data_IF_224156280544
#
_entry.id   IF_224156280544
#
_cell.length_a   1.000
_cell.length_b   1.000
_cell.length_c   1.000
_cell.angle_alpha   90.00
_cell.angle_beta   90.00
_cell.angle_gamma   90.00
#
_symmetry.space_group_name_H-M   'P 1'
#
loop_
_entity.id
_entity.type
_entity.pdbx_description
1 polymer ?
#
# COMPACT_ATOMS: atom_id res chain seq x y z
N UNK A 1 14.05 -31.23 26.99
CA UNK A 1 14.90 -30.47 27.28
C UNK A 1 14.22 -28.91 26.87
N UNK A 2 13.71 -28.78 28.04
CA UNK A 2 13.24 -27.25 27.90
C UNK A 2 14.27 -26.01 28.25
N UNK A 3 14.49 -25.38 27.00
CA UNK A 3 15.44 -24.26 26.87
C UNK A 3 14.40 -23.13 27.16
N UNK A 4 14.50 -22.75 28.57
CA UNK A 4 14.08 -21.31 28.85
C UNK A 4 14.66 -20.03 28.68
N UNK A 5 14.61 -19.36 28.08
CA UNK A 5 15.04 -18.22 27.44
C UNK A 5 14.30 -17.36 27.85
N UNK A 6 15.02 -16.18 28.70
CA UNK A 6 14.06 -15.16 29.17
C UNK A 6 14.19 -14.08 28.40
N UNK A 7 12.95 -13.19 28.03
CA UNK A 7 12.73 -12.57 27.60
C UNK A 7 13.81 -11.50 27.89
N UNK A 8 14.82 -11.11 28.85
CA UNK A 8 15.65 -10.47 28.60
C UNK A 8 16.52 -10.57 27.96
N UNK A 9 16.87 -11.71 26.82
CA UNK A 9 17.69 -11.57 25.96
C UNK A 9 17.41 -11.05 24.56
N UNK A 10 15.82 -10.70 24.53
CA UNK A 10 15.55 -9.67 23.36
C UNK A 10 16.38 -8.63 23.45
N UNK A 11 16.22 -8.05 24.82
CA UNK A 11 16.71 -6.83 25.33
C UNK A 11 18.14 -6.39 24.59
N UNK A 12 19.13 -7.38 25.09
CA UNK A 12 20.37 -7.74 25.30
C UNK A 12 21.23 -7.99 23.16
N UNK A 13 20.10 -8.35 22.71
CA UNK A 13 20.48 -8.81 21.12
C UNK A 13 20.51 -7.23 20.56
N UNK A 14 19.09 -6.59 20.83
CA UNK A 14 18.74 -5.11 20.15
C UNK A 14 19.86 -4.52 20.53
N UNK A 15 20.78 -4.84 21.57
CA UNK A 15 21.78 -3.40 21.98
C UNK A 15 23.23 -3.76 21.55
N UNK A 16 22.90 -5.39 21.35
CA UNK A 16 24.52 -6.11 20.47
C UNK A 16 24.42 -5.63 19.03
N UNK A 17 23.46 -5.39 17.89
CA UNK A 17 23.44 -5.15 16.77
C UNK A 17 23.77 -3.58 16.57
N UNK A 18 23.39 -2.65 17.80
CA UNK A 18 24.01 -1.67 17.34
C UNK A 18 25.38 -1.69 18.30
N UNK A 19 26.77 -2.29 17.35
CA UNK A 19 28.08 -1.90 17.09
C UNK A 19 28.53 -0.50 17.31
N UNK A 20 28.87 -0.05 18.45
CA UNK A 20 29.53 1.79 18.68
C UNK A 20 28.29 2.98 18.85
N UNK A 21 27.20 2.62 18.74
CA UNK A 21 26.29 3.80 18.97
C UNK A 21 25.14 3.64 20.24
N UNK A 22 25.20 4.51 21.12
CA UNK A 22 23.67 4.32 22.04
C UNK A 22 22.69 4.32 21.69
N UNK A 23 22.05 3.77 21.48
CA UNK A 23 20.06 3.70 20.90
C UNK A 23 19.73 5.18 20.70
N UNK A 24 19.60 5.83 20.17
CA UNK A 24 18.88 7.23 19.73
C UNK A 24 17.88 7.22 21.05
N UNK A 25 17.93 8.53 21.88
CA UNK A 25 17.08 8.95 22.91
C UNK A 25 15.84 9.05 21.77
N UNK A 26 14.97 8.83 22.34
CA UNK A 26 13.89 8.74 21.28
C UNK A 26 12.92 9.93 22.34
N UNK A 27 13.53 11.28 21.58
CA UNK A 27 12.68 12.56 22.03
C UNK A 27 11.19 12.28 21.92
N UNK A 28 10.47 12.27 23.05
CA UNK A 28 9.18 12.08 23.61
C UNK A 28 8.47 13.48 24.29
N UNK A 29 7.42 14.16 23.53
CA UNK A 29 6.92 15.34 24.08
C UNK A 29 7.66 16.44 24.26
N UNK A 30 9.14 16.53 23.51
CA UNK A 30 9.64 17.79 23.43
C UNK A 30 9.07 18.87 22.67
N UNK A 31 8.01 17.90 21.66
CA UNK A 31 7.25 18.91 20.20
C UNK A 31 5.99 19.38 20.82
N UNK A 32 5.32 20.22 21.31
CA UNK A 32 3.87 20.11 21.30
C UNK A 32 3.24 19.54 19.73
N UNK A 33 2.06 19.30 20.29
CA UNK A 33 1.19 18.78 19.67
C UNK A 33 0.57 19.67 18.83
N UNK A 34 0.21 19.37 17.03
CA UNK A 34 -0.48 20.39 16.57
C UNK A 34 -1.87 21.28 16.75
N UNK A 35 -1.99 21.79 16.54
CA UNK A 35 -3.42 22.61 16.81
C UNK A 35 -4.43 22.03 16.76
N UNK A 36 -4.63 21.24 15.60
CA UNK A 36 -5.54 20.45 15.21
C UNK A 36 -4.83 18.94 15.38
N UNK A 37 -4.85 18.36 16.78
CA UNK A 37 -4.60 17.18 16.61
C UNK A 37 -5.46 16.06 16.52
N UNK A 38 -5.31 14.86 15.92
CA UNK A 38 -6.15 13.63 15.62
C UNK A 38 -6.31 13.03 17.36
N UNK A 39 -7.05 12.30 17.83
CA UNK A 39 -7.26 11.71 18.87
C UNK A 39 -7.68 10.47 18.35
N UNK A 40 -6.90 9.77 18.67
CA UNK A 40 -7.19 7.64 18.17
C UNK A 40 -8.11 7.36 19.43
N UNK A 41 -8.80 6.71 19.03
CA UNK A 41 -9.81 5.68 19.67
C UNK A 41 -9.08 4.69 20.27
N UNK A 42 -7.42 4.51 20.02
CA UNK A 42 -6.50 3.22 20.23
C UNK A 42 -6.96 3.58 22.11
N UNK A 43 -7.18 2.21 22.62
CA UNK A 43 -6.51 1.97 24.08
C UNK A 43 -5.34 2.63 24.67
N UNK A 44 -5.20 3.64 25.62
CA UNK A 44 -3.63 4.21 25.97
C UNK A 44 -2.47 3.30 26.18
N UNK A 45 -1.43 3.32 25.72
CA UNK A 45 -0.37 2.22 25.79
C UNK A 45 0.90 2.94 26.75
N UNK A 46 1.81 2.48 27.09
CA UNK A 46 2.82 2.95 27.45
C UNK A 46 4.20 2.88 26.47
N UNK A 47 4.67 3.97 26.41
CA UNK A 47 5.82 4.48 25.74
C UNK A 47 7.07 3.15 25.87
N UNK A 48 8.04 2.64 24.74
CA UNK A 48 8.91 1.92 24.62
C UNK A 48 8.58 0.37 24.27
N UNK A 49 10.04 -0.40 24.02
CA UNK A 49 9.77 -1.77 23.31
C UNK A 49 10.18 -0.88 21.49
N UNK A 50 10.59 -2.90 21.11
CA UNK A 50 10.96 -2.88 19.64
C UNK A 50 9.56 -3.57 18.99
N UNK A 51 9.09 -3.59 17.96
CA UNK A 51 8.25 -4.63 17.12
C UNK A 51 8.88 -5.06 16.18
N UNK A 52 9.07 -6.47 15.85
CA UNK A 52 9.84 -6.68 14.76
C UNK A 52 8.88 -7.99 14.08
N UNK A 53 9.11 -7.09 12.38
CA UNK A 53 8.50 -8.06 11.70
C UNK A 53 9.57 -8.76 10.38
N UNK A 54 9.19 -9.68 9.62
CA UNK A 54 9.79 -10.11 8.62
C UNK A 54 9.44 -10.26 7.39
N UNK A 55 9.89 -9.36 6.76
CA UNK A 55 9.67 -8.96 5.33
C UNK A 55 10.14 -9.81 4.13
N UNK A 56 9.41 -10.48 3.11
CA UNK A 56 10.22 -11.29 2.20
C UNK A 56 10.99 -10.62 1.12
N UNK A 57 10.74 -8.99 1.37
CA UNK A 57 11.29 -8.05 -0.12
C UNK A 57 11.86 -6.84 0.66
N UNK A 58 12.84 -6.37 0.24
CA UNK A 58 13.25 -5.15 0.79
C UNK A 58 12.87 -4.16 -0.17
N UNK A 59 12.17 -2.62 0.39
CA UNK A 59 11.83 -1.82 -0.63
C UNK A 59 12.72 -1.77 -1.47
N UNK A 60 12.60 -1.38 -2.58
CA UNK A 60 12.98 -0.44 -3.83
C UNK A 60 13.50 0.84 -4.06
N UNK A 61 12.68 1.41 -3.24
CA UNK A 61 12.77 3.01 -2.96
C UNK A 61 11.78 3.79 -1.48
N UNK A 62 11.98 4.46 -1.50
CA UNK A 62 11.14 5.56 -0.55
C UNK A 62 10.30 6.74 -1.20
N UNK A 63 10.44 6.84 -2.04
CA UNK A 63 9.69 7.46 -3.15
C UNK A 63 7.98 7.24 -3.53
N UNK A 64 7.13 7.40 -3.20
CA UNK A 64 5.95 6.80 -3.43
C UNK A 64 5.82 6.96 -5.21
N UNK A 65 5.65 8.27 -5.32
CA UNK A 65 5.33 8.03 -6.75
C UNK A 65 6.01 7.22 -7.60
N UNK A 66 7.12 6.88 -7.89
CA UNK A 66 7.80 5.45 -8.33
C UNK A 66 7.58 4.29 -7.87
N UNK A 67 7.47 4.49 -6.00
CA UNK A 67 7.25 3.07 -6.17
C UNK A 67 6.35 2.01 -6.69
N UNK A 68 7.13 0.60 -7.32
CA UNK A 68 6.68 0.02 -8.41
C UNK A 68 6.46 -1.25 -7.47
N UNK A 69 6.16 -1.67 -6.22
CA UNK A 69 5.96 -2.56 -5.56
C UNK A 69 5.25 -2.44 -4.13
N UNK A 70 4.62 -3.27 -3.52
CA UNK A 70 3.78 -3.40 -2.47
C UNK A 70 4.51 -3.29 -1.23
N UNK A 71 5.91 -3.45 -0.86
CA UNK A 71 6.98 -3.82 0.07
C UNK A 71 7.20 -2.73 0.35
N UNK A 72 7.52 -1.51 -1.15
CA UNK A 72 7.91 -0.04 -0.80
C UNK A 72 6.81 0.54 -0.04
N UNK A 73 5.84 0.36 -0.61
CA UNK A 73 4.78 1.06 -0.41
C UNK A 73 3.76 0.74 0.95
N UNK A 74 4.18 -0.28 1.53
CA UNK A 74 4.18 -0.56 2.88
C UNK A 74 4.69 0.35 3.61
N UNK A 75 6.26 0.17 3.46
CA UNK A 75 6.92 1.02 4.61
C UNK A 75 6.84 2.75 4.43
N UNK A 76 6.20 2.96 2.76
CA UNK A 76 6.34 4.93 2.51
C UNK A 76 4.92 4.41 3.09
N UNK A 77 3.97 3.90 3.35
CA UNK A 77 2.49 4.88 4.12
C UNK A 77 2.48 4.40 5.43
N UNK A 78 3.49 3.74 6.07
CA UNK A 78 4.00 4.16 7.76
C UNK A 78 4.42 5.72 7.84
N UNK A 79 5.36 5.99 6.92
CA UNK A 79 5.79 7.02 6.56
C UNK A 79 5.09 8.66 6.30
N UNK A 80 4.56 8.50 5.21
CA UNK A 80 3.89 9.56 4.58
C UNK A 80 2.24 9.09 4.46
N UNK A 81 1.78 10.37 5.16
CA UNK A 81 0.28 10.66 5.52
C UNK A 81 -0.86 11.22 4.22
N UNK A 82 -1.51 10.79 3.73
CA UNK A 82 -2.37 11.27 2.56
C UNK A 82 -3.48 11.76 3.41
N UNK A 83 -4.41 12.80 2.26
CA UNK A 83 -5.05 13.81 2.59
C UNK A 83 -6.33 13.16 3.73
N UNK A 84 -7.04 12.05 3.47
CA UNK A 84 -8.16 10.76 3.94
C UNK A 84 -7.26 9.89 3.32
N UNK A 85 -8.07 8.82 4.47
CA UNK A 85 -7.69 7.32 4.53
C UNK A 85 -8.67 6.61 5.14
N UNK A 86 -8.93 5.13 4.48
CA UNK A 86 -9.85 4.06 4.09
C UNK A 86 -10.29 3.66 5.76
N UNK A 87 -11.21 3.65 6.50
CA UNK A 87 -11.11 2.92 7.89
C UNK A 87 -11.20 1.26 7.24
N UNK A 88 -9.93 0.44 7.86
CA UNK A 88 -10.58 -0.93 7.56
C UNK A 88 -11.45 -1.87 7.84
N UNK A 89 -12.63 -0.93 9.17
CA UNK A 89 -13.38 -2.02 9.52
C UNK A 89 -14.73 -2.08 9.03
N UNK A 90 -15.01 -0.44 8.62
CA UNK A 90 -15.71 0.36 7.90
C UNK A 90 -15.93 0.46 6.59
N UNK A 91 -14.79 0.75 5.73
CA UNK A 91 -14.65 0.82 4.72
C UNK A 91 -15.15 2.15 4.58
N UNK A 92 -14.91 2.99 5.23
CA UNK A 92 -15.45 4.36 4.91
C UNK A 92 -14.05 5.69 4.84
N UNK A 93 -14.59 6.65 4.06
CA UNK A 93 -13.50 7.53 4.18
C UNK A 93 -13.18 8.16 5.52
N UNK A 94 -12.19 8.66 6.49
CA UNK A 94 -12.03 9.20 7.47
C UNK A 94 -10.79 10.13 7.43
N UNK A 95 -10.74 10.97 7.77
CA UNK A 95 -9.98 12.14 7.76
C UNK A 95 -8.71 12.04 8.21
N UNK A 96 -7.67 12.46 7.59
CA UNK A 96 -6.05 12.31 7.72
C UNK A 96 -5.51 13.38 7.92
N UNK A 97 -4.47 13.94 6.98
CA UNK A 97 -3.93 15.60 6.72
C UNK A 97 -5.52 16.54 6.92
N UNK A 98 -6.41 15.93 6.08
CA UNK A 98 -7.48 17.01 5.88
C UNK A 98 -8.20 16.70 7.24
N UNK A 99 -8.67 17.51 7.80
CA UNK A 99 -9.38 17.54 9.34
C UNK A 99 -11.25 17.18 8.71
N UNK A 100 -11.21 17.67 7.70
CA UNK A 100 -12.52 18.06 6.82
C UNK A 100 -12.38 18.57 5.27
N UNK A 101 -13.76 17.92 4.79
CA UNK A 101 -13.92 18.41 3.60
C UNK A 101 -15.40 18.58 2.83
N UNK A 102 -15.48 19.34 1.95
CA UNK A 102 -17.12 19.69 1.95
C UNK A 102 -17.03 18.84 -0.16
N UNK A 103 -17.71 18.53 -0.67
CA UNK A 103 -18.31 18.36 -1.98
C UNK A 103 -19.27 18.95 -2.80
N UNK A 104 -19.09 19.65 -3.42
CA UNK A 104 -20.21 20.43 -4.36
C UNK A 104 -21.31 19.61 -4.72
N UNK A 105 -22.65 19.91 -5.70
CA UNK A 105 -23.88 19.56 -5.30
C UNK A 105 -23.67 18.92 -6.29
N UNK A 106 -23.28 19.50 -7.50
CA UNK A 106 -22.87 18.48 -9.25
C UNK A 106 -21.74 17.42 -8.80
N UNK A 107 -21.50 17.18 -7.17
CA UNK A 107 -20.40 15.95 -7.26
C UNK A 107 -19.12 16.04 -8.06
N UNK A 108 -18.19 17.00 -8.88
CA UNK A 108 -17.52 17.43 -9.29
C UNK A 108 -16.30 18.21 -8.54
N UNK A 109 -16.52 18.88 -7.54
CA UNK A 109 -15.53 19.56 -6.66
C UNK A 109 -15.66 19.45 -5.53
N UNK A 110 -14.41 19.00 -4.83
CA UNK A 110 -14.08 18.53 -3.90
C UNK A 110 -13.49 19.60 -3.21
N UNK A 111 -13.67 20.00 -1.79
CA UNK A 111 -12.68 21.18 -1.39
C UNK A 111 -12.46 20.62 0.23
N UNK A 112 -11.12 20.34 0.21
CA UNK A 112 -9.80 20.05 1.66
C UNK A 112 -9.77 21.05 2.66
N UNK A 113 -9.99 20.51 3.86
CA UNK A 113 -9.03 21.79 4.75
C UNK A 113 -8.25 20.73 5.59
N UNK A 114 -6.84 21.47 5.64
CA UNK A 114 -5.78 20.80 6.22
C UNK A 114 -5.96 20.97 7.48
N UNK A 115 -5.69 19.86 8.34
CA UNK A 115 -4.75 20.26 10.04
C UNK A 115 -3.66 21.29 9.90
N UNK A 116 -4.35 22.41 10.96
CA UNK A 116 -3.62 23.29 11.27
C UNK A 116 -2.09 23.00 12.19
N UNK A 117 -0.74 23.19 11.83
CA UNK A 117 0.27 23.13 12.72
C UNK A 117 0.62 22.06 12.58
N UNK A 118 0.36 20.56 11.41
CA UNK A 118 1.61 19.19 11.11
C UNK A 118 2.26 19.57 10.51
N UNK A 119 3.28 18.79 10.87
CA UNK A 119 4.87 19.34 10.28
C UNK A 119 5.24 17.95 10.19
N UNK A 120 6.12 17.76 9.04
CA UNK A 120 6.98 16.73 9.11
C UNK A 120 8.00 16.07 9.94
N UNK A 121 8.69 15.53 9.85
CA UNK A 121 9.47 14.55 10.85
C UNK A 121 10.90 15.70 11.06
N UNK A 122 11.14 16.75 10.04
CA UNK A 122 11.92 17.48 10.42
C UNK A 122 11.82 18.86 11.11
N UNK A 123 10.91 19.05 11.14
CA UNK A 123 9.62 20.44 11.78
C UNK A 123 9.33 20.99 10.83
N UNK A 124 9.54 21.19 9.20
CA UNK A 124 8.69 21.83 8.20
C UNK A 124 7.22 21.78 8.32
N UNK A 125 6.42 23.17 8.69
CA UNK A 125 4.90 22.75 8.11
C UNK A 125 4.75 22.47 7.10
N UNK A 126 3.30 21.46 7.16
CA UNK A 126 2.55 20.93 6.33
C UNK A 126 2.03 21.66 5.85
N UNK A 127 1.23 22.11 4.64
CA UNK A 127 0.87 23.20 4.05
C UNK A 127 -0.37 22.66 2.51
N UNK A 128 -0.91 23.91 2.06
CA UNK A 128 -1.45 23.21 0.96
C UNK A 128 -0.42 23.72 -0.47
N UNK A 129 0.73 24.12 0.04
CA UNK A 129 1.64 23.95 -0.84
C UNK A 129 2.08 22.85 -1.23
N UNK A 130 2.60 21.81 -0.20
CA UNK A 130 2.94 20.35 -0.62
C UNK A 130 1.94 19.45 -1.20
N UNK A 131 0.76 19.63 -0.86
CA UNK A 131 -0.17 18.97 -1.70
C UNK A 131 -0.49 19.23 -3.22
N UNK A 132 -0.31 20.60 -3.47
CA UNK A 132 -0.32 21.11 -4.60
C UNK A 132 1.22 20.80 -5.25
N UNK A 133 2.19 20.56 -5.03
CA UNK A 133 3.67 20.37 -5.39
C UNK A 133 3.24 18.53 -5.31
N UNK A 134 2.57 17.90 -4.75
CA UNK A 134 2.55 16.58 -5.05
C UNK A 134 1.68 15.83 -6.18
N UNK A 135 0.66 17.10 -6.58
CA UNK A 135 -0.36 16.89 -7.57
C UNK A 135 0.31 17.19 -8.98
N UNK A 136 1.11 18.55 -8.84
CA UNK A 136 1.70 18.79 -10.12
C UNK A 136 3.43 17.51 -10.26
N UNK A 137 3.75 17.06 -9.19
CA UNK A 137 5.26 16.33 -9.65
C UNK A 137 3.78 14.87 -10.12
N UNK A 138 3.12 14.37 -10.01
CA UNK A 138 2.47 13.25 -10.46
C UNK A 138 2.25 13.89 -12.18
N UNK A 139 1.66 15.12 -12.55
CA UNK A 139 1.18 15.12 -13.85
C UNK A 139 2.22 16.29 -14.33
N UNK A 140 3.18 16.09 -13.96
CA UNK A 140 4.76 16.55 -14.82
C UNK A 140 4.61 16.51 -16.05
N UNK A 141 4.88 17.49 -17.26
CA UNK A 141 5.06 16.61 -18.38
C UNK A 141 6.50 16.84 -18.75
N UNK A 142 6.93 15.39 -19.49
CA UNK A 142 8.20 15.37 -20.24
C UNK A 142 8.46 16.60 -20.93
N UNK A 143 9.48 17.19 -20.85
CA UNK A 143 9.63 18.62 -21.91
C UNK A 143 10.69 18.39 -22.66
N UNK A 144 10.51 19.11 -24.05
CA UNK A 144 11.75 18.70 -24.83
C UNK A 144 12.78 20.12 -24.49
N UNK A 145 13.70 20.26 -25.69
CA UNK A 145 15.15 20.78 -25.17
C UNK A 145 14.66 22.61 -24.95
N UNK A 146 13.35 22.64 -25.68
CA UNK A 146 12.84 23.98 -26.24
C UNK A 146 11.77 24.22 -25.05
N UNK A 147 11.85 23.36 -23.92
CA UNK A 147 10.58 23.61 -23.15
C UNK A 147 9.12 23.19 -23.28
N UNK A 148 9.34 22.60 -24.23
CA UNK A 148 7.96 22.13 -25.04
C UNK A 148 7.26 20.60 -24.09
N UNK A 149 5.77 20.41 -23.64
CA UNK A 149 5.64 19.01 -23.35
C UNK A 149 5.65 18.43 -24.65
N UNK A 150 6.86 17.02 -24.47
CA UNK A 150 6.37 15.70 -25.45
C UNK A 150 5.32 15.20 -25.62
N UNK A 151 4.69 15.33 -26.81
CA UNK A 151 3.51 14.64 -27.10
C UNK A 151 3.31 13.53 -27.72
N UNK A 152 2.76 11.85 -26.59
CA UNK A 152 3.10 11.10 -27.43
C UNK A 152 2.22 10.42 -28.71
N UNK A 153 2.55 10.51 -29.60
CA UNK A 153 2.14 10.51 -30.92
C UNK A 153 0.65 9.67 -31.03
N UNK A 154 1.00 8.44 -30.65
CA UNK A 154 -0.35 7.55 -30.05
C UNK A 154 -1.63 7.81 -29.90
N UNK A 155 -1.37 8.86 -28.45
CA UNK A 155 -2.80 9.73 -27.77
C UNK A 155 -2.80 11.01 -27.74
N UNK A 156 -1.91 11.85 -28.61
CA UNK A 156 -2.18 13.14 -28.84
C UNK A 156 -2.31 13.40 -27.22
N UNK A 157 -1.46 13.08 -26.01
CA UNK A 157 -1.10 13.75 -24.67
C UNK A 157 -0.07 14.09 -24.53
N UNK A 158 0.52 14.80 -23.58
CA UNK A 158 1.70 14.91 -23.23
C UNK A 158 2.36 13.84 -22.30
N UNK A 159 3.20 13.46 -22.55
CA UNK A 159 4.16 12.53 -22.14
C UNK A 159 4.31 12.99 -20.88
N UNK A 160 4.34 11.94 -19.54
CA UNK A 160 4.57 12.49 -17.85
C UNK A 160 5.82 11.95 -18.00
N UNK A 161 6.79 13.21 -17.09
CA UNK A 161 8.27 12.74 -16.62
C UNK A 161 8.82 11.78 -15.78
N UNK A 162 7.42 11.58 -14.72
CA UNK A 162 7.59 10.58 -13.93
C UNK A 162 6.15 9.63 -14.22
N UNK A 163 6.60 8.32 -15.09
CA UNK A 163 5.50 7.66 -14.53
C UNK A 163 5.43 7.09 -13.68
N UNK A 164 3.91 7.15 -13.59
CA UNK A 164 3.34 6.89 -11.65
C UNK A 164 1.99 6.13 -12.12
N UNK A 165 1.65 5.07 -11.40
CA UNK A 165 0.61 4.85 -11.63
C UNK A 165 -0.86 5.77 -11.22
N UNK A 166 -0.46 6.71 -10.23
CA UNK A 166 -1.36 7.70 -9.75
C UNK A 166 -1.63 8.56 -11.00
N UNK A 167 -1.22 8.89 -11.94
CA UNK A 167 -1.57 10.02 -13.02
C UNK A 167 -2.76 9.00 -13.61
N UNK A 168 -2.89 7.99 -14.00
CA UNK A 168 -4.10 7.38 -14.46
C UNK A 168 -5.06 7.41 -13.75
N UNK A 169 -4.64 6.82 -11.86
CA UNK A 169 -5.92 6.77 -11.23
C UNK A 169 -6.49 8.12 -11.30
N UNK A 170 -5.94 9.37 -11.07
CA UNK A 170 -6.51 10.74 -10.96
C UNK A 170 -6.70 11.27 -12.30
N UNK A 171 -6.99 10.78 -13.80
CA UNK A 171 -7.66 10.93 -14.93
C UNK A 171 -9.12 10.40 -15.21
N UNK A 172 -9.68 11.19 -15.10
CA UNK A 172 -11.13 10.69 -15.06
C UNK A 172 -11.78 11.60 -16.20
N UNK A 173 -12.24 10.75 -16.89
CA UNK A 173 -13.27 10.99 -18.07
C UNK A 173 -12.15 10.89 -19.33
N UNK A 174 -11.03 11.05 -19.08
CA UNK A 174 -10.26 11.52 -19.88
C UNK A 174 -9.14 12.45 -19.65
N UNK A 175 -9.60 13.42 -18.68
CA UNK A 175 -8.96 14.44 -18.02
C UNK A 175 -8.14 14.12 -16.75
N UNK A 176 -6.93 14.89 -16.47
CA UNK A 176 -6.56 14.70 -15.08
C UNK A 176 -7.64 15.63 -14.45
N UNK A 177 -7.32 15.23 -13.18
CA UNK A 177 -8.26 16.06 -12.23
C UNK A 177 -7.14 17.50 -12.08
N UNK A 178 -8.10 18.72 -12.25
CA UNK A 178 -7.55 20.26 -12.03
C UNK A 178 -7.60 20.12 -10.29
N UNK A 179 -6.42 20.98 -9.87
CA UNK A 179 -6.52 21.26 -8.63
C UNK A 179 -5.83 22.79 -8.50
N UNK A 180 -6.31 23.25 -7.61
CA UNK A 180 -5.35 24.85 -7.10
C UNK A 180 -5.34 24.60 -5.61
N UNK A 181 -4.54 25.87 -4.81
CA UNK A 181 -4.75 26.35 -3.44
C UNK A 181 -5.55 27.45 -3.48
N UNK A 182 -6.35 27.21 -2.40
CA UNK A 182 -7.20 28.42 -1.81
C UNK A 182 -7.08 28.48 -0.38
N UNK A 183 -6.27 28.73 -0.15
CA UNK A 183 -5.93 28.67 1.00
C UNK A 183 -4.36 28.63 1.19
N UNK A 184 -3.89 28.70 2.79
CA UNK A 184 -2.83 28.23 3.48
C UNK A 184 -3.02 26.40 3.55
N UNK A 185 -4.00 26.68 4.01
CA UNK A 185 -4.56 24.94 4.74
C UNK A 185 -5.85 24.40 3.60
N UNK A 186 -5.89 25.13 2.67
CA UNK A 186 -7.09 24.37 1.82
C UNK A 186 -6.80 24.75 0.47
N UNK A 187 -7.47 23.13 -0.11
CA UNK A 187 -6.86 22.80 -1.29
C UNK A 187 -8.38 22.36 -2.25
N UNK A 188 -8.10 22.68 -3.76
CA UNK A 188 -9.60 22.23 -4.12
C UNK A 188 -9.52 21.58 -5.58
N UNK A 189 -9.66 20.46 -5.36
CA UNK A 189 -9.61 19.85 -6.60
C UNK A 189 -11.08 19.57 -7.51
N UNK A 190 -10.97 19.10 -8.85
CA UNK A 190 -12.24 19.14 -9.64
C UNK A 190 -11.99 18.54 -10.79
N UNK A 191 -13.15 17.80 -10.91
CA UNK A 191 -12.95 16.35 -12.19
C UNK A 191 -13.98 16.61 -13.20
N UNK A 192 -13.64 16.05 -14.32
CA UNK A 192 -14.39 16.29 -15.62
C UNK A 192 -15.52 16.11 -15.54
N UNK A 193 -16.33 14.86 -14.41
CA UNK A 193 -17.40 14.23 -14.16
C UNK A 193 -17.94 14.06 -12.82
N UNK A 194 -19.07 13.82 -12.50
CA UNK A 194 -19.48 13.37 -10.99
C UNK A 194 -18.40 11.77 -10.90
N UNK A 195 -17.24 11.40 -9.88
CA UNK A 195 -16.53 10.39 -9.42
C UNK A 195 -16.76 9.88 -8.28
N UNK A 196 -17.63 9.05 -7.62
CA UNK A 196 -17.92 8.62 -6.96
C UNK A 196 -16.60 7.62 -5.86
N UNK A 197 -15.43 7.22 -6.73
CA UNK A 197 -14.25 6.37 -5.91
C UNK A 197 -13.68 7.87 -5.20
N UNK A 198 -13.77 8.99 -5.86
CA UNK A 198 -12.38 9.98 -6.23
C UNK A 198 -12.02 10.26 -4.61
N UNK A 199 -13.00 10.23 -3.53
CA UNK A 199 -12.75 10.14 -1.94
C UNK A 199 -12.40 9.18 -1.56
N UNK A 200 -12.24 7.91 -2.09
CA UNK A 200 -11.19 6.57 -1.93
C UNK A 200 -9.92 6.77 -2.29
N UNK A 201 -9.81 6.79 -3.47
CA UNK A 201 -8.61 7.46 -4.81
C UNK A 201 -7.81 8.53 -3.85
N UNK A 202 -8.26 9.35 -3.53
CA UNK A 202 -7.31 10.33 -2.96
C UNK A 202 -6.04 9.78 -1.87
N UNK A 203 -7.01 9.34 -1.30
CA UNK A 203 -6.56 8.53 0.41
C UNK A 203 -5.38 8.09 -0.24
N UNK A 204 -4.56 7.11 -1.66
CA UNK A 204 -3.82 6.47 -1.81
C UNK A 204 -2.60 7.46 -1.76
N UNK A 205 -2.67 8.35 -2.18
CA UNK A 205 -1.13 8.88 -2.35
C UNK A 205 -0.58 9.68 -0.71
N UNK A 206 0.41 9.68 -0.11
CA UNK A 206 1.14 10.08 0.49
C UNK A 206 1.40 11.94 0.21
N UNK A 207 1.58 12.50 0.82
CA UNK A 207 1.61 14.16 0.58
C UNK A 207 3.29 14.31 0.44
N UNK A 208 3.63 14.48 -0.40
CA UNK A 208 5.32 14.91 -0.40
C UNK A 208 5.64 16.29 0.37
N UNK A 209 7.05 16.04 0.70
CA UNK A 209 7.86 17.50 1.24
C UNK A 209 8.00 18.36 0.34
N UNK A 210 7.32 19.36 0.09
CA UNK A 210 7.79 20.35 -1.23
C UNK A 210 9.44 20.89 -0.93
N UNK A 211 9.81 21.30 0.47
CA UNK A 211 10.96 21.87 0.78
C UNK A 211 11.99 20.81 0.26
N UNK A 212 11.81 19.41 0.40
CA UNK A 212 12.69 18.61 0.32
C UNK A 212 12.81 18.27 -1.38
N UNK A 213 11.74 17.94 -1.97
CA UNK A 213 11.51 17.54 -3.18
C UNK A 213 11.69 18.17 -4.41
N UNK A 214 11.38 19.88 -3.88
CA UNK A 214 11.09 20.71 -5.03
C UNK A 214 12.19 21.08 -6.30
N UNK A 215 13.63 20.54 -5.47
CA UNK A 215 15.11 20.81 -6.00
C UNK A 215 15.31 19.65 -6.94
N UNK A 216 14.59 18.36 -6.92
CA UNK A 216 15.34 17.13 -7.49
C UNK A 216 13.62 17.18 -8.91
N UNK A 217 12.47 18.08 -8.40
CA UNK A 217 11.22 17.71 -9.80
C UNK A 217 11.98 18.98 -10.44
N UNK A 218 12.21 19.61 -10.32
CA UNK A 218 13.08 20.55 -11.15
C UNK A 218 14.33 20.45 -11.93
N UNK A 219 15.28 20.09 -11.36
CA UNK A 219 16.65 19.04 -12.02
C UNK A 219 16.02 17.75 -12.60
N UNK A 220 15.37 17.10 -12.56
CA UNK A 220 14.87 15.65 -13.55
C UNK A 220 15.82 14.56 -12.79
N UNK A 221 16.15 15.06 -11.51
CA UNK A 221 16.35 13.63 -10.53
C UNK A 221 15.51 13.17 -9.54
N UNK A 222 13.93 13.87 -9.82
CA UNK A 222 13.28 12.86 -8.63
C UNK A 222 12.98 11.66 -8.67
N UNK A 223 13.50 11.03 -9.87
CA UNK A 223 13.64 9.41 -9.76
C UNK A 223 14.38 9.30 -9.12
N UNK A 224 15.64 9.79 -8.30
CA UNK A 224 16.47 9.03 -8.03
C UNK A 224 16.45 9.49 -6.32
N UNK A 225 15.83 10.57 -5.80
CA UNK A 225 14.91 11.03 -4.96
C UNK A 225 14.61 9.80 -3.92
N UNK A 226 15.18 10.07 -2.84
CA UNK A 226 14.72 9.28 -1.78
C UNK A 226 14.63 7.35 -1.98
N UNK A 227 16.48 7.14 -3.02
CA UNK A 227 16.67 6.12 -3.21
C UNK A 227 16.78 5.39 -1.66
N UNK A 228 17.14 3.76 -1.95
CA UNK A 228 17.44 2.88 -0.82
C UNK A 228 18.85 3.26 -0.66
N UNK A 229 20.20 4.10 -1.64
CA UNK A 229 20.62 4.82 -1.22
C UNK A 229 20.85 5.97 -0.15
N UNK A 230 19.98 6.79 -0.36
CA UNK A 230 19.42 8.00 0.40
C UNK A 230 19.18 7.64 1.76
N UNK A 231 18.56 6.68 2.22
CA UNK A 231 18.03 5.81 3.45
C UNK A 231 19.68 5.06 4.19
N UNK A 232 20.36 4.63 3.24
CA UNK A 232 21.94 4.17 4.19
C UNK A 232 22.61 5.25 4.56
N UNK A 233 22.51 6.52 3.38
CA UNK A 233 23.58 7.36 3.97
C UNK A 233 23.07 8.86 4.73
N UNK A 234 21.76 9.04 4.19
CA UNK A 234 21.35 10.28 4.72
C UNK A 234 19.98 9.95 5.10
N UNK A 235 19.12 9.22 6.44
CA UNK A 235 18.30 8.56 6.27
C UNK A 235 16.71 9.88 6.53
N UNK A 236 17.48 10.98 7.44
CA UNK A 236 17.11 12.26 7.31
C UNK A 236 16.52 13.38 6.61
N UNK A 237 16.71 13.12 5.57
CA UNK A 237 16.57 13.68 4.38
C UNK A 237 14.99 13.03 3.67
N UNK A 238 14.74 11.59 4.38
CA UNK A 238 13.25 11.47 4.03
C UNK A 238 12.44 11.75 4.74
N UNK A 239 11.75 12.91 4.53
CA UNK A 239 11.19 13.62 5.74
C UNK A 239 9.57 12.93 5.18
N UNK A 240 9.06 12.45 7.03
CA UNK A 240 7.89 11.90 7.11
C UNK A 240 6.83 12.44 7.71
N UNK A 241 5.58 12.73 7.37
CA UNK A 241 4.28 12.86 8.00
C UNK A 241 3.90 11.87 9.19
N UNK A 242 3.91 10.75 8.40
CA UNK A 242 3.37 9.85 9.09
C UNK A 242 3.89 9.17 10.42
N UNK A 243 3.19 8.17 11.27
CA UNK A 243 3.61 7.82 12.23
C UNK A 243 5.70 7.37 12.94
N UNK A 244 5.91 7.03 11.75
CA UNK A 244 7.11 6.70 11.34
C UNK A 244 8.15 7.00 10.91
N UNK A 245 9.65 7.26 10.73
CA UNK A 245 10.67 7.87 9.96
C UNK A 245 11.52 6.76 10.36
N UNK A 246 12.96 6.91 9.32
CA UNK A 246 13.22 6.06 8.69
C UNK A 246 14.81 6.33 9.65
N UNK A 247 15.15 5.63 10.31
CA UNK A 247 16.49 5.25 11.68
C UNK A 247 17.62 4.84 11.09
N UNK A 248 17.60 3.52 10.29
CA UNK A 248 18.69 3.00 9.56
C UNK A 248 18.14 1.78 8.71
N UNK A 249 19.09 1.85 7.65
CA UNK A 249 18.83 1.27 6.57
C UNK A 249 19.77 -0.06 5.85
N UNK A 250 20.36 -1.15 6.43
CA UNK A 250 21.10 -2.21 5.69
C UNK A 250 20.33 -2.93 4.66
N UNK A 251 21.09 -2.81 3.63
CA UNK A 251 20.57 -3.82 2.57
C UNK A 251 20.60 -5.10 3.08
N UNK A 252 19.89 -6.36 2.72
CA UNK A 252 19.97 -7.60 2.64
C UNK A 252 19.72 -8.14 4.25
N UNK A 253 19.34 -7.01 5.26
CA UNK A 253 19.40 -7.55 6.45
C UNK A 253 18.35 -6.39 7.24
N UNK A 254 18.07 -5.53 7.48
CA UNK A 254 17.10 -4.47 7.86
C UNK A 254 16.78 -3.74 7.61
N UNK A 255 15.74 -3.05 8.13
CA UNK A 255 15.24 -1.62 8.35
C UNK A 255 14.79 -1.25 9.22
N UNK A 256 15.24 -0.23 9.90
CA UNK A 256 14.52 0.41 11.28
C UNK A 256 14.02 1.33 11.48
N UNK A 257 13.12 1.33 11.61
CA UNK A 257 12.12 2.90 11.76
C UNK A 257 12.09 3.21 13.11
N UNK A 258 11.61 4.27 13.79
CA UNK A 258 11.27 5.06 14.43
C UNK A 258 10.20 6.36 14.45
N UNK A 259 9.93 6.23 15.85
CA UNK A 259 8.31 7.63 15.61
C UNK A 259 9.09 8.99 14.90
N UNK A 260 7.89 9.44 14.44
CA UNK A 260 8.28 10.58 13.61
C UNK A 260 7.66 11.78 14.70
N UNK A 261 9.06 12.40 15.80
CA UNK A 261 8.57 13.47 17.11
C UNK A 261 7.74 14.36 16.66
N UNK A 262 7.24 14.71 15.84
CA UNK A 262 6.25 15.70 15.10
C UNK A 262 4.76 14.97 14.93
N UNK A 263 5.06 13.62 15.00
CA UNK A 263 3.55 13.23 14.31
C UNK A 263 2.37 13.54 15.11
N UNK A 264 1.13 13.76 14.21
CA UNK A 264 0.15 14.56 14.56
C UNK A 264 -1.02 14.12 15.20
N UNK A 265 -0.93 12.76 15.42
CA UNK A 265 -2.03 12.08 16.20
C UNK A 265 -1.98 11.67 17.51
N UNK A 266 -2.91 11.42 18.39
CA UNK A 266 -2.57 11.43 20.10
C UNK A 266 -3.75 10.17 20.68
N UNK A 267 -3.21 9.63 21.85
CA UNK A 267 -4.36 8.96 22.09
C UNK A 267 -5.31 9.98 23.27
N UNK A 268 -6.52 9.31 23.69
CA UNK A 268 -7.21 10.48 24.25
C UNK A 268 -6.58 10.71 25.66
N UNK A 269 -5.66 10.54 25.70
CA UNK A 269 -5.02 11.02 27.29
C UNK A 269 -4.06 11.95 26.45
N UNK A 270 -3.84 12.66 25.62
CA UNK A 270 -2.96 13.59 25.06
C UNK A 270 -1.58 13.11 24.65
N UNK A 271 -1.25 11.73 24.63
CA UNK A 271 -0.11 11.21 24.34
C UNK A 271 0.36 10.75 22.75
N UNK A 272 1.17 10.80 22.38
CA UNK A 272 1.37 11.37 20.88
C UNK A 272 1.92 9.62 20.54
N UNK A 273 1.71 9.54 19.54
CA UNK A 273 1.62 8.17 18.79
C UNK A 273 2.84 8.08 17.81
N UNK A 274 3.72 7.16 17.59
CA UNK A 274 3.10 5.84 17.80
C UNK A 274 3.80 5.29 19.47
N UNK A 275 3.44 4.47 20.23
CA UNK A 275 3.94 3.85 21.51
C UNK A 275 5.37 3.09 21.88
N UNK A 276 5.54 2.78 20.55
CA UNK A 276 7.02 1.42 20.00
C UNK A 276 8.08 2.56 20.02
N UNK A 277 9.38 2.00 20.60
CA UNK A 277 10.75 2.80 20.44
C UNK A 277 10.80 2.30 18.54
N UNK A 278 10.97 1.43 18.40
CA UNK A 278 11.42 0.95 16.90
C UNK A 278 10.22 -0.26 16.36
N UNK A 279 10.26 0.31 15.34
CA UNK A 279 9.47 -0.87 14.27
C UNK A 279 10.93 -1.27 13.28
N UNK A 280 10.96 -3.11 13.41
CA UNK A 280 12.20 -3.42 12.59
C UNK A 280 11.90 -4.61 11.36
N UNK A 281 12.06 -3.95 10.51
CA UNK A 281 11.52 -5.11 9.33
C UNK A 281 12.49 -6.07 8.71
N UNK A 282 13.34 -7.27 9.56
CA UNK A 282 13.96 -8.17 9.21
C UNK A 282 14.05 -9.10 7.90
N UNK A 283 14.56 -8.76 6.54
CA UNK A 283 14.46 -8.97 5.26
C UNK A 283 15.01 -10.64 5.81
N UNK A 284 13.87 -11.44 4.97
CA UNK A 284 14.07 -12.88 4.70
C UNK A 284 13.80 -13.39 3.68
N UNK A 285 14.51 -14.37 3.05
CA UNK A 285 14.51 -15.15 1.92
C UNK A 285 12.80 -15.37 1.22
N UNK A 286 11.80 -15.95 2.16
CA UNK A 286 10.51 -16.62 2.36
C UNK A 286 9.90 -16.53 3.28
N UNK A 287 8.60 -16.51 2.82
CA UNK A 287 7.58 -16.68 3.90
C UNK A 287 7.86 -18.19 5.16
N UNK A 288 8.00 -19.10 4.72
CA UNK A 288 8.54 -20.03 5.53
C UNK A 288 9.36 -19.33 6.67
N UNK A 289 10.58 -19.02 6.03
CA UNK A 289 11.87 -18.48 6.95
C UNK A 289 10.96 -17.31 8.04
N UNK A 290 9.95 -16.13 7.29
CA UNK A 290 9.58 -15.34 8.47
C UNK A 290 8.27 -16.34 9.35
N UNK A 291 7.78 -17.64 8.80
CA UNK A 291 7.00 -18.13 9.94
C UNK A 291 7.78 -19.22 11.34
N UNK A 292 8.88 -19.04 11.26
CA UNK A 292 10.16 -19.67 11.63
C UNK A 292 10.55 -18.75 12.88
N UNK A 293 10.68 -17.71 12.05
CA UNK A 293 11.52 -16.62 12.86
C UNK A 293 10.22 -15.83 13.85
N UNK A 294 9.05 -16.36 13.49
CA UNK A 294 7.54 -15.46 14.49
C UNK A 294 7.83 -17.00 15.30
N UNK A 295 7.57 -18.15 15.04
CA UNK A 295 7.22 -19.19 15.63
C UNK A 295 8.76 -19.76 17.16
N UNK A 296 9.60 -19.05 16.61
CA UNK A 296 11.10 -19.17 17.79
C UNK A 296 11.09 -17.55 18.40
N UNK A 297 9.90 -16.63 18.13
CA UNK A 297 10.04 -15.21 19.30
C UNK A 297 11.11 -14.50 18.64
N UNK A 298 11.49 -14.51 17.51
CA UNK A 298 12.41 -13.26 17.01
C UNK A 298 11.82 -12.56 15.69
N UNK A 299 10.21 -12.61 15.82
CA UNK A 299 9.17 -11.82 15.22
C UNK A 299 8.46 -11.67 16.05
N UNK A 300 7.71 -10.70 16.07
CA UNK A 300 6.50 -10.16 16.73
C UNK A 300 5.03 -10.65 16.24
N UNK A 301 5.28 -10.14 14.92
CA UNK A 301 3.75 -10.98 14.16
C UNK A 301 4.63 -11.73 12.56
N UNK A 302 3.19 -12.57 12.15
CA UNK A 302 3.23 -13.27 10.73
C UNK A 302 2.45 -13.16 10.48
N UNK A 303 2.00 -13.11 9.52
CA UNK A 303 0.80 -13.71 8.47
C UNK A 303 1.14 -14.80 8.26
N UNK A 304 0.38 -16.05 8.39
CA UNK A 304 0.58 -17.54 8.61
C UNK A 304 -0.22 -17.79 7.23
N UNK A 305 0.56 -18.92 6.28
CA UNK A 305 0.05 -19.61 5.06
C UNK A 305 -0.98 -20.48 6.04
N UNK A 306 -1.57 -20.62 4.57
CA UNK A 306 -2.16 -22.11 4.70
C UNK A 306 -1.70 -23.90 5.35
N UNK A 307 -0.88 -23.88 4.74
CA UNK A 307 -0.34 -24.88 4.84
C UNK A 307 0.98 -24.71 6.06
N UNK A 308 1.06 -23.45 6.64
CA UNK A 308 1.74 -23.73 8.18
C UNK A 308 0.97 -23.67 9.46
N UNK A 309 -0.46 -23.19 8.96
CA UNK A 309 -1.48 -23.03 10.00
C UNK A 309 -1.61 -24.13 10.66
N UNK A 310 -1.79 -25.37 10.58
CA UNK A 310 -1.64 -27.08 11.11
C UNK A 310 -0.87 -27.27 12.53
N UNK A 311 1.01 -26.77 11.77
CA UNK A 311 1.54 -27.03 12.55
C UNK A 311 1.99 -25.32 13.93
N UNK A 312 1.79 -24.10 12.99
CA UNK A 312 1.72 -23.06 13.93
C UNK A 312 0.92 -23.18 15.32
N UNK A 313 -0.46 -23.86 14.58
CA UNK A 313 -1.66 -23.79 15.78
C UNK A 313 -0.90 -24.80 16.71
N UNK A 314 -0.68 -25.49 16.80
CA UNK A 314 -0.17 -26.54 18.01
C UNK A 314 1.15 -26.43 19.01
N UNK A 315 1.48 -25.27 18.46
CA UNK A 315 2.53 -24.50 18.84
C UNK A 315 2.50 -23.47 19.70
N UNK A 316 1.03 -22.54 19.37
CA UNK A 316 0.61 -21.40 20.00
C UNK A 316 1.02 -21.04 21.74
N UNK A 317 0.27 -22.49 22.19
CA UNK A 317 0.07 -22.21 24.01
C UNK A 317 1.61 -22.82 23.93
N UNK A 318 2.26 -23.72 23.37
CA UNK A 318 4.16 -23.59 23.95
C UNK A 318 5.17 -22.55 23.47
N UNK A 319 4.50 -21.61 23.12
CA UNK A 319 5.50 -20.19 22.58
C UNK A 319 4.77 -19.36 23.18
N UNK A 320 3.34 -19.29 23.44
CA UNK A 320 2.73 -17.99 24.17
C UNK A 320 2.35 -17.21 23.38
N UNK A 321 1.76 -17.78 21.82
CA UNK A 321 0.94 -16.34 20.82
C UNK A 321 -0.06 -16.57 20.78
N UNK A 322 -0.67 -15.57 20.10
CA UNK A 322 -2.34 -16.04 20.03
C UNK A 322 -2.26 -15.52 18.44
N UNK A 323 -3.21 -16.63 17.42
CA UNK A 323 -3.34 -16.91 16.30
C UNK A 323 -5.19 -16.12 16.09
N UNK A 324 -4.79 -14.63 15.55
CA UNK A 324 -6.53 -14.20 14.72
C UNK A 324 -7.11 -14.35 13.29
N UNK A 325 -7.97 -14.89 13.77
CA UNK A 325 -8.90 -15.31 12.10
C UNK A 325 -9.87 -14.56 12.13
N UNK A 326 -9.14 -13.59 10.43
CA UNK A 326 -9.42 -12.39 10.11
C UNK A 326 -10.88 -12.69 9.37
N UNK A 327 -10.98 -13.85 8.79
CA UNK A 327 -11.75 -14.24 7.93
C UNK A 327 -11.05 -14.04 6.59
N UNK A 328 -12.19 -13.97 5.38
CA UNK A 328 -11.88 -13.81 3.81
C UNK A 328 -10.92 -12.66 3.53
N UNK A 329 -9.90 -12.75 3.01
CA UNK A 329 -8.98 -11.47 2.40
C UNK A 329 -9.66 -10.60 1.63
N UNK A 330 -9.20 -9.44 0.79
CA UNK A 330 -9.88 -8.73 -0.23
C UNK A 330 -8.84 -8.98 -1.15
N UNK A 331 -7.78 -9.66 -1.21
CA UNK A 331 -7.59 -10.70 -2.53
C UNK A 331 -7.94 -12.11 -3.03
N UNK A 332 -7.91 -12.35 -4.29
CA UNK A 332 -8.86 -13.01 -4.83
C UNK A 332 -7.39 -13.78 -5.86
N UNK A 333 -7.81 -15.30 -6.29
CA UNK A 333 -6.76 -16.22 -7.18
C UNK A 333 -8.23 -16.36 -8.51
N UNK A 334 -7.70 -16.09 -9.41
CA UNK A 334 -8.15 -16.01 -10.66
C UNK A 334 -7.19 -16.76 -12.36
N UNK A 335 -8.25 -17.01 -12.77
CA UNK A 335 -7.79 -17.08 -14.02
C UNK A 335 -8.29 -16.74 -15.04
N UNK A 336 -7.50 -15.69 -15.93
CA UNK A 336 -8.25 -14.47 -16.87
C UNK A 336 -7.42 -15.17 -18.45
N UNK A 337 -8.26 -14.60 -19.41
CA UNK A 337 -8.52 -14.89 -20.84
C UNK A 337 -7.89 -13.23 -21.29
N UNK A 338 -6.59 -12.96 -22.16
CA UNK A 338 -6.86 -12.17 -22.69
C UNK A 338 -7.25 -12.26 -23.98
N UNK A 339 -8.22 -11.34 -23.90
CA UNK A 339 -8.95 -10.88 -25.41
C UNK A 339 -8.66 -10.00 -26.16
N UNK A 340 -7.63 -9.28 -26.29
CA UNK A 340 -7.19 -8.07 -26.83
C UNK A 340 -6.91 -8.50 -27.87
N UNK A 341 -8.04 -7.83 -28.99
CA UNK A 341 -7.77 -7.64 -30.26
C UNK A 341 -6.23 -7.06 -31.46
N UNK A 342 -5.53 -6.64 -30.68
CA UNK A 342 -4.89 -5.27 -31.35
C UNK A 342 -3.52 -5.93 -31.19
N UNK A 343 -2.88 -4.97 -31.82
CA UNK A 343 -0.96 -5.46 -32.20
C UNK A 343 -0.31 -4.84 -31.73
N UNK A 344 0.50 -4.92 -30.80
CA UNK A 344 1.91 -4.59 -30.65
C UNK A 344 2.65 -3.03 -31.70
N UNK A 345 3.39 -2.67 -30.96
CA UNK A 345 3.86 -1.51 -32.22
C UNK A 345 4.77 -2.12 -33.12
N UNK A 346 5.19 -3.34 -33.08
CA UNK A 346 5.84 -4.18 -34.38
C UNK A 346 5.56 -4.84 -34.48
N UNK A 347 3.84 -4.94 -34.74
CA UNK A 347 3.08 -5.32 -35.88
C UNK A 347 2.92 -6.65 -35.12
N UNK A 348 3.04 -7.30 -34.29
CA UNK A 348 2.42 -8.71 -33.86
C UNK A 348 1.17 -8.33 -32.42
N UNK A 349 0.29 -9.54 -32.86
CA UNK A 349 -0.71 -9.51 -32.27
C UNK A 349 -0.58 -9.38 -30.78
N UNK A 350 -0.96 -8.90 -29.77
CA UNK A 350 -0.81 -9.72 -28.34
C UNK A 350 -1.37 -11.46 -28.12
N UNK A 351 -2.26 -11.43 -28.69
CA UNK A 351 -3.02 -12.41 -28.62
C UNK A 351 -2.81 -13.47 -30.28
N UNK A 352 -2.50 -14.51 -29.85
CA UNK A 352 -2.34 -15.57 -31.12
C UNK A 352 -4.07 -15.36 -31.80
N UNK A 353 -4.26 -15.21 -32.95
CA UNK A 353 -5.76 -15.36 -33.75
C UNK A 353 -6.31 -16.42 -33.09
N UNK A 354 -6.03 -17.98 -33.18
CA UNK A 354 -6.55 -19.02 -33.05
C UNK A 354 -6.63 -19.39 -31.39
N UNK A 355 -5.96 -18.55 -30.23
CA UNK A 355 -6.32 -18.62 -29.21
C UNK A 355 -6.84 -17.33 -28.98
N UNK A 356 -7.08 -16.28 -29.40
CA UNK A 356 -8.59 -15.30 -29.50
C UNK A 356 -9.65 -15.34 -29.54
N UNK A 357 -9.91 -16.44 -30.67
CA UNK A 357 -11.08 -17.16 -31.01
C UNK A 357 -11.47 -17.85 -30.20
N UNK A 358 -10.98 -18.76 -29.18
CA UNK A 358 -11.19 -19.42 -27.83
C UNK A 358 -11.61 -18.66 -26.72
N UNK A 359 -10.43 -17.49 -26.38
CA UNK A 359 -10.35 -16.71 -24.99
C UNK A 359 -11.30 -15.82 -25.64
N UNK A 360 -11.93 -15.36 -26.85
CA UNK A 360 -13.52 -14.39 -26.67
C UNK A 360 -14.36 -15.37 -26.42
N UNK A 361 -14.39 -16.43 -26.68
CA UNK A 361 -15.81 -17.51 -26.73
C UNK A 361 -16.45 -17.71 -25.21
N UNK A 362 -17.50 -17.24 -25.33
CA UNK A 362 -18.29 -17.30 -23.71
C UNK A 362 -18.35 -18.65 -23.33
N UNK A 363 -18.87 -19.36 -24.32
CA UNK A 363 -18.45 -20.99 -24.19
C UNK A 363 -17.70 -21.49 -23.86
N UNK A 364 -16.46 -21.44 -24.03
CA UNK A 364 -15.15 -21.92 -23.82
C UNK A 364 -14.92 -21.68 -22.30
N UNK A 365 -15.16 -19.99 -22.05
CA UNK A 365 -14.53 -19.68 -20.36
C UNK A 365 -15.35 -20.12 -19.72
N UNK A 366 -16.84 -20.88 -19.83
CA UNK A 366 -18.06 -21.50 -18.92
C UNK A 366 -17.54 -22.84 -19.12
N UNK A 367 -17.34 -23.63 -20.08
CA UNK A 367 -16.36 -24.77 -20.05
C UNK A 367 -15.46 -25.17 -19.46
N UNK A 368 -14.20 -23.90 -19.45
CA UNK A 368 -13.19 -24.19 -18.24
C UNK A 368 -13.74 -23.66 -16.69
N UNK A 369 -14.30 -22.88 -16.46
CA UNK A 369 -14.90 -23.13 -15.01
C UNK A 369 -15.83 -23.95 -14.44
N UNK A 370 -16.35 -25.00 -15.52
CA UNK A 370 -17.10 -26.19 -14.52
C UNK A 370 -15.91 -27.30 -14.48
N UNK A 371 -14.74 -27.21 -15.63
CA UNK A 371 -13.96 -28.33 -15.86
C UNK A 371 -12.75 -27.71 -14.79
N UNK A 372 -12.80 -26.83 -13.66
CA UNK A 372 -12.00 -26.93 -12.70
C UNK A 372 -12.53 -26.93 -11.33
N UNK A 373 -12.25 -28.06 -10.26
CA UNK A 373 -12.43 -28.62 -9.42
C UNK A 373 -11.63 -27.62 -8.12
N UNK A 374 -12.86 -26.49 -7.82
CA UNK A 374 -12.22 -25.44 -6.81
C UNK A 374 -12.20 -25.93 -5.95
N UNK A 375 -13.26 -27.29 -5.37
CA UNK A 375 -12.94 -27.79 -3.66
C UNK A 375 -11.80 -28.31 -3.57
N UNK A 376 -11.81 -29.23 -4.82
CA UNK A 376 -10.72 -30.03 -4.47
C UNK A 376 -8.87 -29.15 -4.24
N UNK A 377 -8.99 -27.67 -4.96
CA UNK A 377 -8.31 -26.95 -4.96
C UNK A 377 -8.28 -26.58 -3.40
N UNK A 378 -9.04 -26.05 -3.07
CA UNK A 378 -9.55 -25.74 -1.72
C UNK A 378 -8.76 -26.74 -0.49
N UNK A 379 -9.35 -27.97 -0.43
CA UNK A 379 -8.63 -29.03 0.21
C UNK A 379 -7.00 -29.23 -0.18
N UNK A 380 -6.69 -28.97 -1.36
CA UNK A 380 -5.34 -29.84 -1.62
C UNK A 380 -4.32 -28.71 -1.43
N UNK A 381 -4.88 -27.14 -2.26
CA UNK A 381 -3.48 -26.70 -1.91
C UNK A 381 -3.97 -25.26 -0.36
N UNK A 382 -5.33 -25.07 -0.06
CA UNK A 382 -5.43 -24.16 0.54
C UNK A 382 -5.60 -25.04 2.30
N UNK A 383 -5.35 -26.11 2.21
CA UNK A 383 -6.26 -26.61 3.42
C UNK A 383 -7.03 -26.88 4.36
N UNK A 384 -8.39 -26.43 3.46
CA UNK A 384 -10.05 -26.12 3.65
C UNK A 384 -10.01 -24.43 3.89
N UNK A 385 -8.98 -23.83 3.79
CA UNK A 385 -8.93 -22.51 4.27
C UNK A 385 -9.15 -21.48 2.83
N UNK A 386 -9.68 -21.75 2.46
CA UNK A 386 -10.46 -20.60 1.21
C UNK A 386 -11.83 -20.72 0.82
N UNK A 387 -12.13 -20.05 0.51
CA UNK A 387 -13.75 -20.04 -0.53
C UNK A 387 -13.53 -19.76 -1.47
N UNK A 388 -14.76 -20.75 -2.34
CA UNK A 388 -14.76 -20.36 -3.81
C UNK A 388 -15.44 -18.47 -3.99
N UNK A 389 -15.28 -18.40 -5.42
CA UNK A 389 -15.91 -16.84 -5.72
C UNK A 389 -16.37 -17.37 -7.16
N UNK A 390 -17.54 -16.67 -7.05
CA UNK A 390 -18.45 -16.85 -8.02
C UNK A 390 -18.36 -14.93 -8.74
N UNK A 391 -17.58 -14.35 -8.18
CA UNK A 391 -17.87 -12.92 -9.03
C UNK A 391 -16.40 -12.29 -8.81
N UNK A 392 -15.65 -11.25 -9.05
CA UNK A 392 -14.49 -10.55 -8.96
C UNK A 392 -14.09 -9.96 -7.70
N UNK A 393 -15.18 -9.58 -7.07
CA UNK A 393 -15.13 -9.08 -5.56
C UNK A 393 -15.27 -10.11 -4.53
N UNK A 394 -13.96 -10.10 -3.43
CA UNK A 394 -14.50 -10.62 -2.39
C UNK A 394 -15.54 -10.52 -1.57
N UNK A 395 -16.54 -11.45 -0.61
CA UNK A 395 -17.08 -10.93 0.77
C UNK A 395 -16.29 -10.45 1.65
N UNK A 396 -14.63 -10.00 1.53
CA UNK A 396 -14.68 -9.04 2.81
C UNK A 396 -14.84 -7.56 2.31
N UNK A 397 -15.06 -7.26 1.40
CA UNK A 397 -15.37 -6.01 0.52
C UNK A 397 -16.71 -6.35 0.87
N UNK A 398 -17.66 -6.32 1.57
CA UNK A 398 -19.01 -6.11 2.04
C UNK A 398 -19.98 -5.03 1.14
N UNK A 399 -19.69 -4.09 0.69
CA UNK A 399 -20.31 -3.24 0.14
C UNK A 399 -20.64 -3.12 -1.30
N UNK A 400 -19.53 -4.34 -1.94
CA UNK A 400 -19.52 -4.24 -3.62
C UNK A 400 -19.49 -5.68 -3.39
N UNK A 401 -19.47 -6.81 -3.07
CA UNK A 401 -19.64 -7.91 -2.97
C UNK A 401 -20.95 -8.50 -3.68
N UNK A 402 -21.50 -8.94 -4.82
CA UNK A 402 -22.39 -9.07 -5.07
C UNK A 402 -22.98 -10.58 -5.14
N UNK A 403 -23.50 -11.05 -4.12
CA UNK A 403 -24.29 -12.67 -3.50
C UNK A 403 -24.88 -13.41 -4.63
N UNK A 404 -25.26 -12.68 -5.28
CA UNK A 404 -26.09 -13.27 -6.52
C UNK A 404 -25.38 -13.37 -7.73
N UNK A 405 -24.23 -13.49 -7.68
CA UNK A 405 -23.56 -13.96 -9.03
C UNK A 405 -23.60 -15.36 -9.87
N UNK A 406 -24.24 -15.88 -10.89
CA UNK A 406 -24.06 -16.70 -11.83
C UNK A 406 -22.98 -17.81 -11.02
N UNK A 407 -23.49 -19.12 -10.63
CA UNK A 407 -22.66 -20.17 -10.10
C UNK A 407 -22.09 -20.96 -11.05
N UNK A 408 -21.30 -21.72 -11.03
CA UNK A 408 -20.23 -22.53 -12.10
C UNK A 408 -19.99 -23.71 -11.38
N UNK A 409 -20.98 -24.59 -11.32
CA UNK A 409 -20.65 -26.01 -10.63
C UNK A 409 -19.16 -26.53 -11.33
N UNK A 410 -18.87 -27.37 -10.63
CA UNK A 410 -17.86 -27.92 -11.35
C UNK A 410 -18.29 -29.75 -11.73
N UNK A 411 -18.15 -29.69 -13.28
CA UNK A 411 -18.80 -31.02 -13.73
C UNK A 411 -17.95 -30.70 -15.23
N UNK A 412 -16.94 -32.05 -14.83
CA UNK A 412 -16.34 -31.87 -16.19
C UNK A 412 -16.84 -32.62 -17.37
N UNK A 413 -18.04 -33.23 -17.44
CA UNK A 413 -18.45 -33.76 -18.33
C UNK A 413 -19.68 -32.83 -19.21
N UNK A 414 -20.05 -32.09 -18.47
CA UNK A 414 -20.76 -30.99 -19.10
C UNK A 414 -19.56 -29.94 -19.90
N UNK A 415 -18.24 -29.75 -19.06
CA UNK A 415 -17.39 -28.89 -19.76
C UNK A 415 -16.75 -29.20 -21.20
N UNK A 416 -16.95 -30.73 -21.02
CA UNK A 416 -16.48 -31.60 -22.05
C UNK A 416 -17.42 -31.34 -23.22
N UNK A 417 -18.38 -31.93 -23.14
CA UNK A 417 -20.24 -31.88 -23.94
C UNK A 417 -19.72 -30.39 -24.62
N UNK A 418 -19.52 -29.08 -23.71
CA UNK A 418 -19.36 -27.55 -24.39
C UNK A 418 -18.01 -27.26 -24.88
N UNK A 419 -17.13 -28.06 -24.76
CA UNK A 419 -15.62 -27.69 -25.67
C UNK A 419 -16.00 -28.50 -26.75
N UNK A 420 -16.81 -30.24 -27.12
CA UNK A 420 -16.92 -30.23 -27.98
C UNK A 420 -17.95 -29.61 -28.91
N UNK A 421 -19.05 -29.12 -28.37
CA UNK A 421 -19.76 -28.02 -29.23
C UNK A 421 -19.52 -26.85 -29.72
N UNK A 422 -18.15 -26.65 -29.52
CA UNK A 422 -17.23 -25.09 -30.03
C UNK A 422 -16.03 -25.91 -30.77
N UNK A 423 -16.28 -27.20 -30.71
CA UNK A 423 -15.57 -28.38 -32.02
C UNK A 423 -13.95 -27.99 -31.62
N UNK A 424 -13.81 -28.44 -30.32
CA UNK A 424 -12.58 -29.19 -29.51
C UNK A 424 -13.00 -30.19 -29.48
N UNK A 425 -11.67 -31.10 -29.64
CA UNK A 425 -12.14 -32.80 -29.36
C UNK A 425 -11.17 -33.54 -28.27
#
# INVERSE_FOLDING_TARGET
MTINLPKAAAIVLAAALCACTRPPEIKRGQFPLPKDVEISECAPGKYGGVFVLAAAQEPKTFNPLIAPDIYSSQIIDLMLSPLVTVDPFTMRTIPALAKSWSISEDKKTYTFHLREGVKFSDGAEITADDVIFTFQTIFAPQLDPDGKPVIDKSTGKPLLRYPSRYAGQYTIGSEPVKFKKTGKYSVEFSTAKAYAPFMTDIGFVGILPKHKLQKSADDGSFQRAWSTQTAISNPSEIAASGPFQIFSYKPGERLVLMPNPHYWRADKNGARLPYIDFLIYKFVADANTSTILFATGQCDASSIGANDYAWVKNYADTYNFKIYERGPDTGIYFIWFNQNPNYSPEGKPYVEPHKLKWFANKTFRQAVMKAIDRDGLIKSVWFGRAQKLDGIISPANKKWHNPNTPKYEYSPETAREMFISQGFS
#
